data_IF_168292895202
#
_entry.id   IF_168292895202
#
_cell.length_a   1.000
_cell.length_b   1.000
_cell.length_c   1.000
_cell.angle_alpha   90.00
_cell.angle_beta   90.00
_cell.angle_gamma   90.00
#
_symmetry.space_group_name_H-M   'P 1'
#
loop_
_entity.id
_entity.type
_entity.pdbx_description
1 polymer ?
#
# COMPACT_ATOMS: atom_id res chain seq x y z
N UNK A 1 -15.22 9.31 28.78
CA UNK A 1 -15.24 7.80 28.17
C UNK A 1 -14.10 7.72 26.70
N UNK A 2 -13.11 6.83 27.90
CA UNK A 2 -12.15 6.58 27.12
C UNK A 2 -13.04 6.03 26.06
N UNK A 3 -13.34 6.33 25.01
CA UNK A 3 -13.72 5.64 23.80
C UNK A 3 -12.43 4.60 23.27
N UNK A 4 -11.66 3.78 24.16
CA UNK A 4 -10.64 2.75 23.63
C UNK A 4 -11.76 2.03 22.35
N UNK A 5 -11.33 2.91 21.24
CA UNK A 5 -11.75 2.08 20.20
C UNK A 5 -10.91 0.55 20.06
N UNK A 6 -11.35 -0.06 20.47
CA UNK A 6 -11.24 -1.62 20.61
C UNK A 6 -11.12 -2.06 19.11
N UNK A 7 -10.34 -2.23 18.49
CA UNK A 7 -10.30 -2.42 17.00
C UNK A 7 -10.93 -4.01 17.19
N UNK A 8 -12.47 -3.78 17.00
CA UNK A 8 -13.21 -5.04 17.49
C UNK A 8 -13.31 -5.76 15.71
N UNK A 9 -13.15 -7.11 15.83
CA UNK A 9 -13.00 -7.59 14.48
C UNK A 9 -13.89 -7.37 12.89
N UNK A 10 -15.28 -6.59 13.35
CA UNK A 10 -16.00 -5.90 12.71
C UNK A 10 -15.30 -4.65 11.64
N UNK A 11 -14.34 -3.93 12.85
CA UNK A 11 -13.96 -2.71 12.39
C UNK A 11 -12.67 -3.26 12.01
N UNK A 12 -11.88 -4.16 11.94
CA UNK A 12 -10.72 -5.08 11.34
C UNK A 12 -11.17 -5.29 9.80
N UNK A 13 -12.72 -6.33 10.30
CA UNK A 13 -13.47 -6.61 8.89
C UNK A 13 -13.25 -5.01 7.97
N UNK A 14 -13.87 -4.27 8.35
CA UNK A 14 -14.24 -3.40 7.65
C UNK A 14 -12.89 -2.32 6.49
N UNK A 15 -11.72 -2.59 7.46
CA UNK A 15 -10.39 -2.26 7.54
C UNK A 15 -9.67 -3.14 6.02
N UNK A 16 -9.98 -4.45 6.06
CA UNK A 16 -9.86 -5.77 5.34
C UNK A 16 -10.78 -5.42 4.20
N UNK A 17 -12.32 -5.19 4.44
CA UNK A 17 -13.03 -4.51 3.22
C UNK A 17 -12.33 -3.91 2.42
N UNK A 18 -11.72 -2.41 3.10
CA UNK A 18 -11.45 -1.35 1.96
C UNK A 18 -10.30 -1.86 1.05
N UNK A 19 -9.48 -2.91 1.26
CA UNK A 19 -8.69 -3.43 0.02
C UNK A 19 -9.45 -4.12 -0.76
N UNK A 20 -10.69 -4.70 -0.47
CA UNK A 20 -10.90 -5.67 -1.57
C UNK A 20 -12.61 -4.91 -1.83
N UNK A 21 -12.60 -3.25 -1.63
CA UNK A 21 -13.87 -2.57 -2.45
C UNK A 21 -13.80 -2.68 -3.56
N UNK A 22 -14.89 -2.77 -4.51
CA UNK A 22 -15.05 -2.92 -5.71
C UNK A 22 -14.33 -2.56 -6.64
N UNK A 23 -14.13 -0.73 -6.31
CA UNK A 23 -12.98 0.13 -6.79
C UNK A 23 -12.02 -0.69 -7.04
N UNK A 24 -11.59 -0.59 -5.94
CA UNK A 24 -9.74 -0.94 -6.22
C UNK A 24 -9.59 -2.71 -6.48
N UNK A 25 -10.44 -3.25 -6.19
CA UNK A 25 -10.21 -4.92 -6.89
C UNK A 25 -10.86 -4.30 -8.43
N UNK A 26 -11.57 -4.19 -8.90
CA UNK A 26 -11.53 -3.89 -10.11
C UNK A 26 -10.56 -3.64 -11.06
N UNK A 27 -9.98 -2.30 -10.53
CA UNK A 27 -9.23 -1.59 -11.00
C UNK A 27 -7.97 -2.31 -11.47
N UNK A 28 -7.63 -2.85 -10.31
CA UNK A 28 -6.10 -3.90 -10.17
C UNK A 28 -6.50 -5.16 -10.87
N UNK A 29 -7.46 -5.38 -10.78
CA UNK A 29 -7.71 -7.34 -11.91
C UNK A 29 -8.54 -6.68 -13.42
N UNK A 30 -8.48 -5.80 -13.71
CA UNK A 30 -8.30 -5.02 -15.12
C UNK A 30 -7.19 -4.72 -15.35
N UNK A 31 -6.19 -4.32 -14.46
CA UNK A 31 -4.76 -3.86 -14.90
C UNK A 31 -4.07 -5.30 -15.20
N UNK A 32 -4.50 -6.31 -14.17
CA UNK A 32 -3.55 -7.40 -14.93
C UNK A 32 -3.95 -8.33 -16.14
N UNK A 33 -5.56 -8.78 -16.52
CA UNK A 33 -6.34 -8.74 -17.59
C UNK A 33 -6.19 -8.71 -18.48
N UNK A 34 -6.08 -6.80 -18.77
CA UNK A 34 -5.87 -6.20 -19.79
C UNK A 34 -4.65 -5.64 -20.36
N UNK A 35 -4.58 -5.19 -19.11
CA UNK A 35 -2.71 -4.31 -19.32
C UNK A 35 -1.76 -5.16 -20.02
N UNK A 36 -1.62 -4.77 -21.14
CA UNK A 36 -0.20 -5.86 -21.78
C UNK A 36 1.17 -5.00 -21.47
N UNK A 37 1.35 -3.96 -21.13
CA UNK A 37 2.57 -3.15 -21.38
C UNK A 37 2.46 -2.26 -19.75
N UNK A 38 1.98 -3.07 -18.74
CA UNK A 38 1.81 -2.02 -17.40
C UNK A 38 2.90 -1.56 -17.48
N UNK A 39 2.62 0.12 -16.95
CA UNK A 39 4.13 0.68 -16.72
C UNK A 39 4.84 -0.02 -15.15
N UNK A 40 6.37 0.56 -14.87
CA UNK A 40 6.59 0.29 -14.11
C UNK A 40 6.27 0.43 -12.20
N UNK A 41 5.57 1.82 -12.37
CA UNK A 41 4.89 2.43 -11.53
C UNK A 41 3.75 1.58 -11.20
N UNK A 42 2.99 1.41 -12.22
CA UNK A 42 1.35 0.36 -12.04
C UNK A 42 1.80 -1.46 -11.10
N UNK A 43 3.03 -1.64 -11.89
CA UNK A 43 3.76 -3.25 -11.38
C UNK A 43 3.54 -2.95 -9.45
N UNK A 44 4.58 -2.00 -9.42
CA UNK A 44 4.17 -1.67 -7.96
C UNK A 44 3.23 -1.50 -6.99
N UNK A 45 2.33 -1.10 -7.64
CA UNK A 45 1.07 -0.20 -7.28
C UNK A 45 0.31 -2.41 -7.11
N UNK A 46 0.14 -2.70 -8.49
CA UNK A 46 -0.59 -4.29 -8.39
C UNK A 46 0.35 -4.75 -7.16
N UNK A 47 1.55 -4.82 -7.45
CA UNK A 47 2.21 -5.26 -6.16
C UNK A 47 1.96 -5.99 -4.73
N UNK A 48 1.81 -4.34 -4.38
CA UNK A 48 2.03 -3.48 -3.36
C UNK A 48 0.31 -4.13 -2.62
N UNK A 49 -0.45 -3.94 -3.46
CA UNK A 49 -2.32 -4.52 -3.89
C UNK A 49 -2.26 -6.08 -3.50
N UNK A 50 -1.57 -6.95 -4.21
CA UNK A 50 -1.66 -8.57 -4.21
C UNK A 50 -0.84 -8.94 -2.60
N UNK A 51 0.23 -8.09 -2.47
CA UNK A 51 0.89 -8.86 -1.03
C UNK A 51 0.10 -8.38 -0.08
N UNK A 52 -0.81 -7.33 0.02
CA UNK A 52 -1.72 -6.87 1.07
C UNK A 52 -2.54 -7.81 1.37
N UNK A 53 -3.19 -7.90 0.23
CA UNK A 53 -4.61 -8.65 0.05
C UNK A 53 -3.80 -10.46 0.15
N UNK A 54 -3.39 -10.95 -0.05
CA UNK A 54 -2.33 -12.19 -0.01
C UNK A 54 -2.39 -12.29 2.43
N UNK A 55 -1.43 -11.03 2.36
CA UNK A 55 -1.07 -11.25 3.49
C UNK A 55 -2.44 -11.10 4.80
N UNK A 56 -3.42 -10.57 4.43
CA UNK A 56 -4.46 -9.78 4.54
C UNK A 56 -4.28 -8.82 5.72
N UNK A 57 -3.55 -8.05 4.96
CA UNK A 57 -2.94 -6.83 5.76
C UNK A 57 -4.45 -5.53 5.59
N UNK A 58 -4.18 -5.43 7.23
CA UNK A 58 -5.16 -4.19 7.54
C UNK A 58 -5.03 -2.96 7.08
N UNK A 59 -3.99 -2.85 6.09
CA UNK A 59 -3.51 -1.35 5.76
C UNK A 59 -3.24 -1.68 4.12
N UNK A 60 -3.32 -0.71 3.29
CA UNK A 60 -2.45 -0.74 2.33
C UNK A 60 -0.87 -1.07 2.21
N UNK A 61 -0.46 -1.79 2.32
CA UNK A 61 1.03 -1.92 2.75
C UNK A 61 1.92 -2.33 1.46
N UNK A 62 3.06 -1.13 1.48
CA UNK A 62 4.01 -0.62 0.49
C UNK A 62 5.35 -1.06 0.74
N UNK A 63 5.62 -2.64 0.43
CA UNK A 63 7.23 -3.32 1.47
C UNK A 63 8.46 -2.52 0.45
N UNK A 64 8.41 -1.99 -0.89
CA UNK A 64 9.20 -1.29 -1.94
C UNK A 64 8.53 -0.04 -2.63
N UNK A 65 9.42 1.02 -2.08
CA UNK A 65 9.42 2.20 -3.15
C UNK A 65 10.40 2.20 -4.28
N UNK A 66 9.83 3.11 -5.33
CA UNK A 66 10.65 3.14 -6.56
C UNK A 66 11.71 4.18 -6.00
N UNK A 67 12.61 3.68 -6.48
CA UNK A 67 14.37 4.38 -5.86
C UNK A 67 15.41 4.28 -7.47
N UNK A 68 16.52 5.48 -7.04
CA UNK A 68 17.61 5.36 -7.78
C UNK A 68 16.93 6.02 -8.84
N UNK A 69 17.27 5.13 -10.56
CA UNK A 69 17.21 5.86 -11.67
C UNK A 69 15.82 5.86 -11.92
N UNK A 70 14.89 4.89 -11.35
CA UNK A 70 13.31 4.86 -11.30
C UNK A 70 12.79 6.11 -11.12
N UNK A 71 12.89 6.77 -10.38
CA UNK A 71 12.78 8.07 -9.98
C UNK A 71 12.95 9.24 -10.96
N UNK A 72 14.02 9.45 -11.36
CA UNK A 72 14.29 9.98 -13.01
C UNK A 72 13.61 9.46 -14.21
N UNK A 73 13.05 8.31 -13.97
CA UNK A 73 12.26 7.85 -14.89
C UNK A 73 10.37 8.19 -15.16
N UNK A 74 10.53 8.39 -14.26
CA UNK A 74 8.96 8.73 -13.37
C UNK A 74 7.91 7.76 -12.88
N UNK A 75 9.00 6.59 -12.08
CA UNK A 75 7.94 5.55 -12.33
C UNK A 75 7.05 6.05 -10.68
N UNK A 76 7.67 6.80 -9.71
CA UNK A 76 7.19 7.51 -8.33
C UNK A 76 5.49 8.16 -9.01
N UNK A 77 5.87 8.88 -9.85
CA UNK A 77 4.72 9.38 -10.41
C UNK A 77 3.50 8.28 -11.20
N UNK A 78 3.85 7.27 -11.89
CA UNK A 78 3.16 6.42 -12.57
C UNK A 78 2.62 5.85 -11.29
N UNK A 79 3.69 5.30 -9.92
CA UNK A 79 3.37 4.76 -8.80
C UNK A 79 1.88 5.72 -8.47
N UNK A 80 2.23 6.62 -8.04
CA UNK A 80 0.76 7.78 -7.34
C UNK A 80 -0.72 7.22 -8.16
N UNK A 81 0.09 7.72 -9.50
CA UNK A 81 -1.34 7.62 -10.58
C UNK A 81 -2.00 6.74 -10.51
N UNK A 82 -1.30 5.52 -10.11
CA UNK A 82 -2.23 4.30 -9.68
C UNK A 82 -2.80 4.13 -9.13
N UNK A 83 -2.26 4.56 -7.94
CA UNK A 83 -3.24 4.83 -6.46
C UNK A 83 -4.49 5.45 -6.27
N UNK A 84 -4.37 6.52 -7.05
CA UNK A 84 -4.95 7.76 -7.10
C UNK A 84 -6.25 6.61 -7.80
N UNK A 85 -5.85 6.10 -9.19
CA UNK A 85 -6.62 5.46 -9.77
C UNK A 85 -7.55 4.69 -9.05
N UNK A 86 -7.06 3.43 -8.86
CA UNK A 86 -7.23 2.94 -7.72
C UNK A 86 -8.53 2.88 -6.64
N UNK A 87 -8.22 4.73 -6.33
CA UNK A 87 -9.41 5.05 -5.53
C UNK A 87 -8.44 4.52 -4.08
N UNK A 88 -7.23 4.54 -3.66
CA UNK A 88 -6.41 4.37 -2.82
C UNK A 88 -5.79 5.80 -2.19
N UNK A 89 -6.38 6.33 -1.18
CA UNK A 89 -6.12 7.24 -0.34
C UNK A 89 -5.22 7.41 0.70
N UNK A 90 -4.86 6.62 1.67
CA UNK A 90 -4.00 6.07 2.35
C UNK A 90 -3.11 4.65 2.18
N UNK A 91 -1.59 5.13 2.71
CA UNK A 91 -0.94 3.70 2.21
C UNK A 91 -0.10 4.25 3.46
N UNK A 92 0.80 2.64 4.08
CA UNK A 92 1.98 2.36 5.07
C UNK A 92 3.04 1.88 4.09
N UNK A 93 4.00 2.13 4.42
CA UNK A 93 5.50 2.09 3.59
C UNK A 93 6.33 1.73 5.09
N UNK A 94 6.39 0.37 4.99
CA UNK A 94 7.19 -0.47 5.24
C UNK A 94 8.51 -0.90 5.12
N UNK A 95 9.10 -0.23 3.54
CA UNK A 95 10.29 -0.45 3.28
C UNK A 95 11.52 0.01 4.36
N UNK A 96 12.11 -1.06 4.34
CA UNK A 96 13.72 -1.24 5.46
C UNK A 96 14.91 -0.71 4.95
N UNK A 97 15.19 -0.39 3.45
CA UNK A 97 15.79 -0.57 2.66
C UNK A 97 16.47 0.31 3.23
N UNK A 98 17.91 0.90 2.74
CA UNK A 98 18.86 1.91 2.78
C UNK A 98 18.07 3.28 1.81
N UNK A 99 17.42 2.73 0.26
CA UNK A 99 16.68 3.71 -0.57
C UNK A 99 15.70 4.42 0.36
N UNK A 100 14.86 3.85 1.12
CA UNK A 100 13.65 4.35 1.94
C UNK A 100 13.86 5.83 1.90
N UNK A 101 14.30 6.61 2.21
CA UNK A 101 14.44 8.17 2.29
C UNK A 101 14.80 8.79 0.87
N UNK A 102 15.06 7.97 0.06
CA UNK A 102 14.93 8.67 -1.70
C UNK A 102 14.08 8.09 -2.23
N UNK A 103 13.10 7.37 -1.42
CA UNK A 103 11.77 7.37 -1.95
C UNK A 103 10.81 7.62 -1.29
N UNK A 104 10.84 8.16 -0.36
CA UNK A 104 9.77 9.01 0.83
C UNK A 104 9.80 10.29 -0.30
N UNK A 105 11.49 10.76 -0.10
CA UNK A 105 11.08 12.26 -1.14
C UNK A 105 10.59 12.54 -2.23
N UNK A 106 10.82 11.52 -2.95
CA UNK A 106 10.12 11.21 -4.36
C UNK A 106 8.49 11.34 -4.02
N UNK A 107 7.89 10.48 -2.89
CA UNK A 107 6.41 9.90 -2.53
C UNK A 107 5.92 11.87 -2.66
N UNK A 108 6.76 12.53 -1.56
CA UNK A 108 5.86 13.26 -0.97
C UNK A 108 6.03 15.16 -2.12
N UNK A 109 7.34 14.88 -3.00
CA UNK A 109 7.18 15.44 -3.94
C UNK A 109 6.02 15.40 -5.17
N UNK A 110 5.77 13.87 -5.42
CA UNK A 110 4.47 13.84 -6.13
C UNK A 110 3.20 14.10 -5.58
N UNK A 111 2.86 14.52 -3.84
CA UNK A 111 1.84 15.48 -3.08
C UNK A 111 1.34 14.40 -2.09
N UNK A 112 2.13 13.58 -1.62
CA UNK A 112 1.92 12.39 -0.67
C UNK A 112 2.27 13.03 0.62
N UNK A 113 1.10 13.45 1.66
CA UNK A 113 1.51 13.64 2.64
C UNK A 113 1.67 12.68 4.38
N UNK A 114 2.94 12.67 4.66
CA UNK A 114 3.02 12.07 5.44
C UNK A 114 2.74 12.28 6.63
N UNK A 115 1.44 11.62 7.71
CA UNK A 115 1.07 11.55 8.43
C UNK A 115 1.81 10.95 9.75
N UNK A 116 2.83 10.10 9.90
CA UNK A 116 3.28 9.41 11.23
C UNK A 116 4.08 8.31 11.29
N UNK A 117 3.66 7.71 12.25
CA UNK A 117 4.20 6.06 11.99
C UNK A 117 3.06 5.36 12.28
N UNK A 118 2.77 4.33 11.84
CA UNK A 118 1.70 3.89 12.41
C UNK A 118 2.42 2.07 12.09
N UNK A 119 1.02 1.31 12.53
CA UNK A 119 1.27 -0.05 12.52
C UNK A 119 0.64 -1.23 11.43
N UNK A 120 0.95 -1.47 10.51
CA UNK A 120 -0.08 -2.73 9.92
C UNK A 120 0.11 -4.33 10.40
N UNK A 121 -1.27 -4.73 10.44
CA UNK A 121 -0.84 -6.31 10.76
C UNK A 121 -1.17 -7.06 9.76
N UNK A 122 -0.82 -7.59 9.32
CA UNK A 122 -0.77 -8.57 8.55
C UNK A 122 -0.64 -10.52 9.08
N UNK A 123 -1.87 -10.91 8.59
CA UNK A 123 -2.09 -12.01 9.05
C UNK A 123 -2.53 -13.24 7.80
N UNK A 124 -1.31 -13.83 7.40
CA UNK A 124 -1.58 -14.47 6.15
C UNK A 124 -1.87 -15.93 6.29
N UNK A 125 -2.55 -16.31 5.88
CA UNK A 125 -3.39 -17.99 5.70
C UNK A 125 -2.37 -18.91 5.54
N UNK A 126 -1.18 -19.08 4.86
CA UNK A 126 -0.01 -19.99 4.82
C UNK A 126 0.59 -20.08 5.52
N UNK A 127 1.22 -18.87 6.70
CA UNK A 127 2.17 -18.76 7.45
C UNK A 127 1.80 -19.32 8.57
N UNK A 128 2.33 -20.27 9.44
CA UNK A 128 1.54 -21.19 10.31
C UNK A 128 2.34 -20.00 11.56
N UNK A 129 3.72 -19.26 11.25
CA UNK A 129 3.93 -18.37 12.56
C UNK A 129 2.66 -17.41 12.99
N UNK A 130 1.72 -17.23 11.63
CA UNK A 130 0.04 -16.51 12.25
C UNK A 130 0.89 -15.16 11.88
N UNK A 131 -0.13 -14.06 12.70
CA UNK A 131 -0.51 -12.93 12.63
C UNK A 131 1.02 -12.04 12.99
N UNK A 132 1.25 -11.20 12.63
CA UNK A 132 2.39 -10.03 12.60
C UNK A 132 2.12 -8.65 12.61
N UNK A 133 2.57 -7.84 13.20
CA UNK A 133 2.67 -6.32 13.29
C UNK A 133 3.94 -5.86 13.06
N UNK A 134 3.65 -5.05 11.65
CA UNK A 134 5.07 -4.53 11.36
C UNK A 134 4.40 -2.76 11.78
N UNK A 135 5.90 -1.78 11.49
CA UNK A 135 5.91 -0.49 11.89
C UNK A 135 6.70 -0.20 10.48
N UNK A 136 5.24 0.89 10.30
CA UNK A 136 5.82 1.72 8.79
C UNK A 136 5.22 3.56 9.10
N UNK A 137 5.71 3.77 8.05
CA UNK A 137 5.40 5.27 7.36
C UNK A 137 4.02 5.50 6.60
N UNK A 138 2.91 6.18 7.51
CA UNK A 138 1.88 6.40 7.11
C UNK A 138 1.42 7.68 6.51
N UNK A 139 1.04 7.48 4.80
CA UNK A 139 1.15 8.29 4.16
C UNK A 139 -0.28 8.63 3.31
N UNK A 140 -0.53 9.66 3.49
CA UNK A 140 -2.33 10.23 2.46
C UNK A 140 -2.05 10.98 1.50
N UNK A 141 -2.68 10.98 0.28
CA UNK A 141 -2.99 11.59 -0.82
C UNK A 141 -4.06 12.40 -0.85
#
# INVERSE_FOLDING_TARGET
>A
TTMKINITDEIRQEILDMLNRDTVKEYFEKLHDTEKNPTRGQVYAYRSWEQSTEDRADMFEVRALPWGSQIKDGVMKEFVAALTAADIDEIIVTDQSTALMEGVHALVAEGAYLEGVGTVTRDPLHDPSGRREVKGLVFRF
#
